data_IF_427622238673
#
_entry.id   IF_427622238673
#
_cell.length_a   1.000
_cell.length_b   1.000
_cell.length_c   1.000
_cell.angle_alpha   90.00
_cell.angle_beta   90.00
_cell.angle_gamma   90.00
#
_symmetry.space_group_name_H-M   'P 1'
#
loop_
_entity.id
_entity.type
_entity.pdbx_description
1 polymer ?
#
# COMPACT_ATOMS: atom_id res chain seq x y z
N UNK A 1 -26.11 -7.63 22.39
CA UNK A 1 -25.95 -6.51 21.48
C UNK A 1 -25.29 -6.79 19.84
N UNK A 2 -25.85 -7.08 19.00
CA UNK A 2 -24.77 -7.88 18.39
C UNK A 2 -24.29 -6.10 16.79
N UNK A 3 -23.01 -6.79 16.81
CA UNK A 3 -22.22 -5.55 16.06
C UNK A 3 -22.19 -5.80 14.61
N UNK A 4 -22.83 -5.60 13.88
CA UNK A 4 -22.86 -6.12 12.13
C UNK A 4 -21.30 -4.72 11.88
N UNK A 5 -20.25 -5.70 11.86
CA UNK A 5 -19.26 -4.79 11.54
C UNK A 5 -18.91 -4.95 10.03
N UNK A 6 -19.32 -4.71 9.19
CA UNK A 6 -19.08 -4.73 7.61
C UNK A 6 -17.94 -4.99 7.08
N UNK A 7 -17.70 -5.74 6.97
CA UNK A 7 -16.11 -6.49 6.69
C UNK A 7 -15.30 -5.49 5.09
N UNK A 8 -15.99 -4.70 4.70
CA UNK A 8 -15.51 -3.26 3.94
C UNK A 8 -14.99 -2.34 4.54
N UNK A 9 -15.32 -1.78 5.63
CA UNK A 9 -15.02 -0.64 6.00
C UNK A 9 -13.89 -0.81 6.47
N UNK A 10 -13.84 -1.84 7.60
CA UNK A 10 -12.22 -1.54 8.49
C UNK A 10 -10.99 -2.01 7.29
N UNK A 11 -10.91 -2.66 6.45
CA UNK A 11 -10.08 -2.61 5.51
C UNK A 11 -9.51 -1.15 4.81
N UNK A 12 -10.30 -0.31 4.54
CA UNK A 12 -10.22 0.84 4.38
C UNK A 12 -9.86 2.17 5.05
N UNK A 13 -10.33 1.44 6.79
CA UNK A 13 -9.96 2.53 7.54
C UNK A 13 -8.26 2.22 7.74
N UNK A 14 -7.88 0.69 7.88
CA UNK A 14 -6.56 0.57 8.08
C UNK A 14 -5.75 0.89 7.18
N UNK A 15 -6.16 1.04 5.78
CA UNK A 15 -5.73 1.47 4.50
C UNK A 15 -5.23 3.19 4.32
N UNK A 16 -6.10 3.93 5.14
CA UNK A 16 -6.34 5.38 5.62
C UNK A 16 -5.09 5.68 6.38
N UNK A 17 -5.43 4.73 7.50
CA UNK A 17 -4.63 5.03 8.74
C UNK A 17 -2.78 4.92 8.03
N UNK A 18 -2.38 4.01 7.32
CA UNK A 18 -1.21 3.20 6.39
C UNK A 18 -1.02 4.49 6.27
N UNK A 19 -1.48 4.70 4.97
CA UNK A 19 -1.71 5.89 4.02
C UNK A 19 -1.12 7.17 4.64
N UNK A 20 -1.46 7.86 5.63
CA UNK A 20 -1.61 9.07 6.57
C UNK A 20 0.01 8.72 7.31
N UNK A 21 0.46 7.57 7.61
CA UNK A 21 1.90 7.58 8.52
C UNK A 21 2.65 7.70 7.29
N UNK A 22 2.41 7.28 6.13
CA UNK A 22 3.58 7.16 4.87
C UNK A 22 3.48 8.99 4.44
N UNK A 23 2.35 9.80 4.06
CA UNK A 23 2.46 11.07 4.12
C UNK A 23 3.34 11.99 5.57
N UNK A 24 2.92 11.56 6.64
CA UNK A 24 3.91 11.91 7.34
C UNK A 24 5.07 12.01 7.80
N UNK A 25 5.88 10.83 7.03
CA UNK A 25 7.08 10.51 7.26
C UNK A 25 8.02 9.93 6.03
N UNK A 26 7.42 10.45 4.91
CA UNK A 26 7.43 10.01 3.14
C UNK A 26 8.85 9.26 3.07
N UNK A 27 9.96 10.71 3.59
CA UNK A 27 11.39 10.51 3.52
C UNK A 27 11.39 8.72 4.38
N UNK A 28 11.04 8.19 4.82
CA UNK A 28 11.53 6.77 5.35
C UNK A 28 11.09 5.61 4.67
N UNK A 29 10.49 5.78 3.24
CA UNK A 29 9.75 4.86 2.46
C UNK A 29 10.28 4.79 1.03
N UNK A 30 9.93 4.13 -0.08
CA UNK A 30 10.03 4.00 -1.12
C UNK A 30 9.22 3.06 -2.22
N UNK A 31 9.14 3.69 -3.57
CA UNK A 31 8.26 2.89 -4.33
C UNK A 31 8.79 2.14 -5.06
N UNK A 32 8.59 0.45 -5.24
CA UNK A 32 8.86 -0.36 -6.04
C UNK A 32 8.40 -0.10 -7.37
N UNK A 33 9.64 -0.12 -8.31
CA UNK A 33 9.52 0.27 -9.83
C UNK A 33 9.07 -0.89 -10.74
N UNK A 34 8.55 -1.82 -10.18
CA UNK A 34 8.24 -3.33 -10.49
C UNK A 34 6.93 -3.82 -10.56
N UNK A 35 6.34 -2.97 -9.23
CA UNK A 35 4.77 -2.96 -9.11
C UNK A 35 4.05 -2.18 -8.03
N UNK A 36 4.90 -1.07 -7.87
CA UNK A 36 3.94 0.22 -7.64
C UNK A 36 3.86 -0.09 -5.72
N UNK A 37 4.50 -1.02 -5.32
CA UNK A 37 4.00 -0.98 -4.17
C UNK A 37 5.18 -0.13 -3.41
N UNK A 38 4.53 0.61 -1.96
CA UNK A 38 5.40 0.72 -0.96
C UNK A 38 6.16 0.21 0.00
N UNK A 39 6.83 0.75 -0.01
CA UNK A 39 8.21 0.00 1.36
C UNK A 39 8.77 0.73 2.13
N UNK A 40 9.24 0.21 3.34
CA UNK A 40 10.52 0.96 4.10
C UNK A 40 11.50 1.38 3.57
N UNK A 41 12.68 2.20 3.59
CA UNK A 41 13.47 2.55 3.11
C UNK A 41 14.63 0.98 3.47
N UNK A 42 14.42 0.39 4.22
CA UNK A 42 15.41 -0.57 4.95
C UNK A 42 15.41 -1.92 4.11
N UNK A 43 14.44 -2.14 2.87
CA UNK A 43 13.86 -3.32 2.32
C UNK A 43 14.83 -3.52 1.51
N UNK A 44 15.68 -4.73 1.06
CA UNK A 44 16.53 -4.69 -0.26
C UNK A 44 16.02 -4.77 -1.17
N UNK A 45 14.80 -6.15 -1.31
CA UNK A 45 14.22 -6.60 -2.27
C UNK A 45 12.57 -6.03 -1.98
N UNK A 46 11.53 -5.94 -3.24
CA UNK A 46 10.32 -5.93 -2.71
C UNK A 46 10.06 -7.54 -2.30
N UNK A 47 9.15 -7.91 -1.82
CA UNK A 47 8.38 -9.18 -0.93
C UNK A 47 7.59 -9.38 -2.13
N UNK A 48 6.50 -8.17 -2.55
CA UNK A 48 5.57 -8.44 -3.32
C UNK A 48 6.14 -8.84 -4.79
N UNK A 49 7.10 -8.74 -5.10
CA UNK A 49 7.05 -9.22 -7.00
C UNK A 49 9.15 -9.17 -7.10
N UNK A 50 9.92 -9.51 -5.89
CA UNK A 50 11.31 -9.72 -5.79
C UNK A 50 11.84 -8.89 -6.84
N UNK A 51 11.81 -7.39 -7.13
CA UNK A 51 12.56 -6.26 -7.93
C UNK A 51 13.26 -5.94 -6.42
N UNK A 52 14.25 -5.57 -7.01
CA UNK A 52 15.16 -4.46 -6.42
C UNK A 52 15.51 -3.34 -6.66
N UNK A 53 14.70 -2.81 -7.86
CA UNK A 53 14.80 -1.13 -8.34
C UNK A 53 13.83 0.10 -7.64
N UNK A 54 14.03 0.95 -7.23
CA UNK A 54 13.26 1.74 -6.62
C UNK A 54 13.36 2.86 -6.28
N UNK A 55 11.85 3.97 -6.40
CA UNK A 55 11.86 5.19 -6.52
C UNK A 55 11.85 6.01 -5.19
N UNK A 56 12.69 6.56 -4.54
CA UNK A 56 12.62 7.20 -3.20
C UNK A 56 12.19 8.73 -3.35
N UNK A 57 11.54 8.93 -4.33
CA UNK A 57 11.20 10.60 -4.46
C UNK A 57 9.88 10.49 -3.51
N UNK A 58 10.22 11.53 -2.69
CA UNK A 58 8.93 12.01 -1.39
C UNK A 58 7.58 12.76 -2.22
N UNK A 59 7.94 13.33 -3.38
CA UNK A 59 6.40 13.74 -3.94
C UNK A 59 5.71 12.58 -4.83
N UNK A 60 6.10 11.60 -5.24
CA UNK A 60 5.87 10.27 -5.85
C UNK A 60 5.54 9.56 -4.50
N UNK A 61 5.79 9.38 -4.03
CA UNK A 61 5.50 8.75 -2.45
C UNK A 61 4.42 8.91 -1.54
N UNK A 62 4.21 10.37 -2.02
CA UNK A 62 3.04 11.04 -1.15
C UNK A 62 1.42 10.75 -1.84
N UNK A 63 2.04 10.72 -3.69
CA UNK A 63 0.90 10.94 -4.43
C UNK A 63 0.40 9.13 -4.38
N UNK A 64 1.46 7.96 -4.20
CA UNK A 64 1.11 6.68 -4.44
C UNK A 64 0.57 6.70 -3.04
N UNK A 65 0.61 7.03 -1.75
CA UNK A 65 -0.03 7.06 -0.62
C UNK A 65 -1.72 7.43 -0.60
N UNK A 66 -1.70 8.90 -1.48
CA UNK A 66 -2.80 8.81 -1.22
C UNK A 66 -3.58 7.97 -2.79
N UNK A 67 -3.04 7.50 -3.67
CA UNK A 67 -3.76 6.82 -4.38
C UNK A 67 -4.13 5.58 -3.32
N UNK A 68 -3.22 5.22 -2.60
CA UNK A 68 -3.38 3.62 -1.67
C UNK A 68 -4.71 3.54 -0.81
N UNK A 69 -4.82 5.24 -0.25
CA UNK A 69 -6.09 5.54 0.66
C UNK A 69 -7.47 5.53 -0.27
N UNK A 70 -7.17 5.98 -1.02
CA UNK A 70 -8.57 5.91 -2.41
C UNK A 70 -9.58 4.97 -2.91
N UNK A 71 -8.80 3.74 -3.17
CA UNK A 71 -8.78 2.67 -3.75
C UNK A 71 -9.65 1.66 -2.62
N UNK A 72 -10.62 0.84 -3.46
CA UNK A 72 -11.04 -0.40 -3.27
C UNK A 72 -10.49 -1.41 -3.48
N UNK A 73 -9.49 -2.33 -2.13
CA UNK A 73 -8.95 -2.98 -2.91
C UNK A 73 -9.73 -4.75 -3.67
N UNK A 74 -9.07 -4.69 -5.03
CA UNK A 74 -9.50 -5.69 -6.08
C UNK A 74 -8.10 -6.48 -5.51
N UNK A 75 -8.41 -7.46 -4.74
CA UNK A 75 -7.50 -9.24 -4.61
C UNK A 75 -7.93 -10.00 -5.83
N UNK A 76 -7.38 -10.46 -6.43
CA UNK A 76 -7.87 -11.63 -7.27
C UNK A 76 -8.04 -12.54 -6.29
N UNK A 77 -9.26 -13.54 -6.20
CA UNK A 77 -9.38 -14.33 -5.72
C UNK A 77 -8.27 -15.45 -6.13
N UNK A 78 -7.88 -16.62 -5.42
CA UNK A 78 -6.75 -17.75 -5.98
C UNK A 78 -7.85 -18.57 -7.12
N UNK A 79 -9.54 -18.35 -6.68
CA UNK A 79 -10.60 -18.93 -7.93
C UNK A 79 -10.67 -18.49 -9.13
N UNK A 80 -10.12 -17.04 -9.06
CA UNK A 80 -9.99 -16.90 -10.37
C UNK A 80 -8.95 -16.66 -11.33
N UNK A 81 -7.97 -17.75 -10.85
CA UNK A 81 -6.60 -17.64 -11.32
C UNK A 81 -6.76 -19.08 -12.55
N UNK A 82 -8.13 -19.26 -12.79
CA UNK A 82 -7.83 -20.54 -13.89
C UNK A 82 -9.49 -21.03 -14.70
#
# INVERSE_FOLDING_TARGET
MCKSSNPGNTHMEERAERAAKIIGHPERYKICEGCDSILMLEAATCPNCHSYRFNADVSEIVVHAQLLASRVQTSVAQEDMY
#
